data_IF_402779450805
#
_entry.id   IF_402779450805
#
_cell.length_a   1.000
_cell.length_b   1.000
_cell.length_c   1.000
_cell.angle_alpha   90.00
_cell.angle_beta   90.00
_cell.angle_gamma   90.00
#
_symmetry.space_group_name_H-M   'P 1'
#
loop_
_entity.id
_entity.type
_entity.pdbx_description
1 polymer ?
#
# COMPACT_ATOMS: atom_id res chain seq x y z
N UNK A 1 -10.78 -12.81 13.87
CA UNK A 1 -10.77 -13.56 12.31
C UNK A 1 -9.55 -12.55 12.07
N UNK A 2 -8.99 -13.00 11.47
CA UNK A 2 -7.26 -12.73 10.90
C UNK A 2 -7.73 -12.27 9.54
N UNK A 3 -7.75 -11.22 9.10
CA UNK A 3 -7.63 -10.32 7.75
C UNK A 3 -7.02 -10.78 6.64
N UNK A 4 -7.42 -11.36 5.79
CA UNK A 4 -6.29 -11.48 4.59
C UNK A 4 -5.89 -10.30 3.91
N UNK A 5 -4.66 -10.23 4.01
CA UNK A 5 -4.04 -9.35 3.19
C UNK A 5 -3.73 -9.57 1.97
N UNK A 6 -3.21 -8.18 1.19
CA UNK A 6 -3.05 -8.14 -0.18
C UNK A 6 -1.72 -9.07 -0.94
N UNK A 7 -0.85 -9.23 -0.42
CA UNK A 7 0.04 -9.97 -0.18
C UNK A 7 -0.22 -11.55 -0.46
N UNK A 8 -1.19 -11.51 0.82
CA UNK A 8 -1.94 -13.21 0.69
C UNK A 8 -2.49 -13.84 -0.43
N UNK A 9 -3.61 -12.95 -0.25
CA UNK A 9 -4.62 -12.98 -1.97
C UNK A 9 -3.61 -12.90 -3.17
N UNK A 10 -2.81 -11.82 -3.63
CA UNK A 10 -1.49 -12.00 -4.39
C UNK A 10 -0.70 -13.34 -4.33
N UNK A 11 -0.44 -14.34 -3.60
CA UNK A 11 0.19 -15.37 -3.82
C UNK A 11 -0.73 -16.09 -4.09
N UNK A 12 -2.16 -16.23 -3.40
CA UNK A 12 -2.50 -17.56 -4.15
C UNK A 12 -3.32 -17.86 -5.59
N UNK A 13 -3.63 -16.23 -5.82
CA UNK A 13 -3.40 -15.80 -7.29
C UNK A 13 -2.34 -16.44 -8.25
N UNK A 14 -1.24 -16.18 -7.36
CA UNK A 14 0.00 -16.41 -8.38
C UNK A 14 -0.42 -17.92 -8.24
N UNK A 15 -0.49 -18.80 -7.62
CA UNK A 15 -0.59 -20.13 -6.90
C UNK A 15 -1.63 -20.52 -8.39
N UNK A 16 -2.48 -19.90 -8.38
CA UNK A 16 -3.51 -20.67 -9.38
C UNK A 16 -3.24 -20.12 -10.83
N UNK A 17 -2.76 -19.17 -11.02
CA UNK A 17 -2.13 -18.88 -12.53
C UNK A 17 -1.03 -19.75 -13.20
N UNK A 18 -0.06 -20.27 -12.43
CA UNK A 18 1.12 -20.92 -11.80
C UNK A 18 0.57 -22.65 -12.21
N UNK A 19 -0.57 -22.85 -11.83
CA UNK A 19 -1.27 -24.20 -11.94
C UNK A 19 -1.48 -24.96 -13.78
N UNK A 20 -2.34 -23.37 -14.40
CA UNK A 20 -2.99 -23.33 -15.28
C UNK A 20 -1.65 -23.26 -16.46
N UNK A 21 -0.89 -22.41 -16.07
CA UNK A 21 0.23 -22.09 -16.64
C UNK A 21 0.93 -23.90 -16.93
N UNK A 22 1.05 -24.62 -15.91
CA UNK A 22 1.74 -26.04 -16.32
C UNK A 22 1.18 -26.90 -16.76
N UNK A 23 -0.43 -26.94 -16.37
CA UNK A 23 -1.05 -27.72 -17.01
C UNK A 23 -2.13 -27.24 -18.15
N UNK A 24 -1.65 -27.75 -19.41
CA UNK A 24 -2.09 -27.11 -20.42
C UNK A 24 -3.39 -28.63 -20.79
N UNK A 25 -4.45 -28.21 -20.56
CA UNK A 25 -5.97 -28.75 -20.17
C UNK A 25 -6.82 -27.68 -20.59
N UNK A 26 -7.66 -28.05 -21.31
CA UNK A 26 -9.10 -27.84 -21.42
C UNK A 26 -9.89 -28.85 -21.13
N UNK A 27 -11.24 -28.44 -19.91
CA UNK A 27 -12.23 -28.55 -19.54
C UNK A 27 -13.10 -29.47 -21.01
N UNK A 28 -13.89 -30.40 -20.77
CA UNK A 28 -14.20 -31.46 -22.06
C UNK A 28 -15.66 -31.08 -22.05
N UNK A 29 -16.23 -30.66 -20.90
CA UNK A 29 -17.31 -29.93 -20.77
C UNK A 29 -18.19 -28.69 -21.02
N UNK A 30 -19.21 -28.80 -22.17
CA UNK A 30 -19.14 -27.11 -22.55
C UNK A 30 -19.73 -26.31 -21.13
N UNK A 31 -20.41 -26.95 -20.09
CA UNK A 31 -20.92 -25.89 -19.00
C UNK A 31 -19.84 -25.36 -18.00
N UNK A 32 -18.19 -26.22 -18.49
CA UNK A 32 -17.43 -25.98 -17.76
C UNK A 32 -16.42 -25.00 -18.47
N UNK A 33 -16.51 -25.31 -19.79
CA UNK A 33 -16.15 -24.38 -20.62
C UNK A 33 -16.56 -23.03 -20.08
N UNK A 34 -17.45 -22.74 -20.58
CA UNK A 34 -18.73 -21.67 -20.02
C UNK A 34 -18.40 -20.71 -19.17
N UNK A 35 -18.28 -22.20 -17.85
CA UNK A 35 -17.71 -21.20 -16.38
C UNK A 35 -16.41 -20.62 -16.32
N UNK A 36 -15.55 -21.27 -17.14
CA UNK A 36 -14.29 -21.05 -17.69
C UNK A 36 -13.97 -19.76 -18.15
N UNK A 37 -14.85 -19.20 -18.79
CA UNK A 37 -14.78 -18.33 -19.88
C UNK A 37 -15.25 -16.82 -19.53
N UNK A 38 -16.57 -17.05 -17.97
CA UNK A 38 -16.71 -16.48 -16.91
C UNK A 38 -15.92 -15.75 -16.33
N UNK A 39 -14.82 -16.74 -15.12
CA UNK A 39 -13.95 -17.08 -14.31
C UNK A 39 -12.67 -15.82 -15.28
N UNK A 40 -12.39 -16.02 -15.86
CA UNK A 40 -11.09 -15.52 -17.21
C UNK A 40 -11.98 -13.94 -17.04
N UNK A 41 -13.01 -14.17 -18.15
CA UNK A 41 -13.51 -12.53 -17.93
C UNK A 41 -13.25 -11.98 -16.81
N UNK A 42 -13.81 -12.38 -15.11
CA UNK A 42 -13.71 -12.22 -13.90
C UNK A 42 -12.03 -11.84 -13.63
N UNK A 43 -11.36 -12.58 -14.14
CA UNK A 43 -9.63 -12.24 -14.23
C UNK A 43 -9.01 -10.70 -14.59
N UNK A 44 -9.51 -10.78 -16.29
CA UNK A 44 -9.49 -9.80 -16.73
C UNK A 44 -10.01 -8.26 -16.27
N UNK A 45 -10.87 -8.50 -15.76
CA UNK A 45 -11.71 -6.98 -15.12
C UNK A 45 -11.17 -6.79 -13.62
N UNK A 46 -10.81 -7.70 -13.13
CA UNK A 46 -10.23 -7.64 -11.64
C UNK A 46 -8.34 -6.73 -12.18
N UNK A 47 -8.01 -7.34 -13.13
CA UNK A 47 -6.72 -6.27 -13.40
C UNK A 47 -6.68 -5.16 -14.24
N UNK A 48 -7.63 -5.15 -14.69
CA UNK A 48 -8.25 -3.62 -15.61
C UNK A 48 -8.12 -2.72 -14.15
N UNK A 49 -9.32 -2.93 -13.58
CA UNK A 49 -9.86 -2.49 -12.33
C UNK A 49 -8.48 -2.01 -11.13
N UNK A 50 -7.63 -3.03 -10.94
CA UNK A 50 -6.55 -3.15 -10.20
C UNK A 50 -5.35 -1.61 -10.99
N UNK A 51 -5.41 -1.68 -12.14
CA UNK A 51 -4.75 -0.42 -12.97
C UNK A 51 -5.45 0.74 -13.02
N UNK A 52 -6.72 0.81 -12.73
CA UNK A 52 -7.25 2.02 -12.54
C UNK A 52 -6.95 2.56 -11.59
N UNK A 53 -7.11 1.79 -10.36
CA UNK A 53 -6.56 2.09 -8.45
C UNK A 53 -5.48 2.88 -8.30
N UNK A 54 -4.56 2.27 -9.13
CA UNK A 54 -3.06 2.45 -9.27
C UNK A 54 -2.53 4.13 -10.34
N UNK A 55 -4.03 4.55 -10.69
CA UNK A 55 -4.00 6.00 -11.14
C UNK A 55 -3.60 6.67 -12.52
N UNK A 56 -4.21 6.08 -13.63
CA UNK A 56 -3.71 5.64 -14.65
C UNK A 56 -4.67 6.79 -15.28
N UNK A 57 -5.95 6.87 -14.64
CA UNK A 57 -7.25 7.96 -14.67
C UNK A 57 -7.18 9.19 -14.76
N UNK A 58 -6.06 9.67 -13.43
CA UNK A 58 -5.76 10.96 -13.08
C UNK A 58 -4.31 11.20 -12.29
N UNK A 59 -3.70 11.85 -13.12
CA UNK A 59 -2.71 12.34 -12.83
C UNK A 59 -1.59 11.66 -11.83
N UNK A 60 -0.56 11.30 -12.62
CA UNK A 60 0.86 10.74 -12.20
C UNK A 60 1.45 12.56 -12.47
N UNK A 61 2.19 12.49 -11.03
CA UNK A 61 2.64 13.65 -10.99
C UNK A 61 3.55 14.15 -12.28
N UNK A 62 3.28 15.93 -12.22
CA UNK A 62 4.09 16.57 -13.75
C UNK A 62 5.45 16.47 -13.23
N UNK A 63 6.63 16.61 -14.22
CA UNK A 63 8.07 16.14 -14.24
C UNK A 63 8.67 17.05 -13.59
N UNK A 64 8.37 18.26 -13.28
CA UNK A 64 8.21 19.92 -12.29
C UNK A 64 9.07 19.34 -10.91
N UNK A 65 9.30 18.05 -10.25
CA UNK A 65 9.66 17.67 -9.59
C UNK A 65 11.62 17.11 -9.44
N UNK A 66 11.79 16.84 -10.28
CA UNK A 66 13.18 16.61 -10.29
C UNK A 66 14.00 18.10 -10.24
N UNK A 67 15.22 17.79 -9.44
CA UNK A 67 16.12 18.66 -9.34
C UNK A 67 17.08 18.95 -11.08
N UNK A 68 17.02 20.03 -11.41
CA UNK A 68 17.73 20.20 -12.81
C UNK A 68 19.03 20.14 -12.98
N UNK A 69 19.41 19.51 -14.43
CA UNK A 69 20.53 19.37 -15.29
C UNK A 69 21.92 18.75 -14.57
N UNK A 70 22.62 17.45 -15.43
CA UNK A 70 22.51 17.69 -16.67
C UNK A 70 22.64 16.23 -17.82
N UNK A 71 22.95 16.93 -19.34
CA UNK A 71 22.11 16.44 -20.21
C UNK A 71 23.07 14.85 -20.47
N UNK A 72 22.42 13.51 -19.87
CA UNK A 72 23.10 12.37 -20.51
C UNK A 72 21.42 11.87 -20.95
N UNK A 73 21.37 11.03 -22.07
CA UNK A 73 19.82 10.02 -22.50
C UNK A 73 19.64 9.61 -21.31
N UNK A 74 18.74 9.80 -20.49
CA UNK A 74 18.17 9.38 -19.14
C UNK A 74 17.17 8.80 -19.77
N UNK A 75 16.36 7.52 -18.96
CA UNK A 75 15.61 6.74 -19.30
C UNK A 75 14.05 7.51 -18.27
N UNK A 76 13.72 8.75 -18.39
CA UNK A 76 12.56 9.72 -18.05
C UNK A 76 11.65 9.13 -18.91
N UNK A 77 10.78 9.26 -18.92
CA UNK A 77 9.36 9.17 -19.57
C UNK A 77 9.22 7.70 -19.85
N UNK A 78 9.84 6.45 -19.31
CA UNK A 78 9.79 5.50 -19.93
C UNK A 78 8.93 4.40 -18.74
N UNK A 79 9.23 4.54 -17.58
CA UNK A 79 8.00 4.52 -17.10
C UNK A 79 6.70 4.91 -17.21
N UNK A 80 6.34 6.23 -17.54
CA UNK A 80 4.92 6.71 -18.11
C UNK A 80 4.53 5.98 -19.17
N UNK A 81 5.32 5.79 -19.89
CA UNK A 81 5.07 4.70 -21.71
C UNK A 81 4.82 3.36 -21.17
N UNK A 82 5.31 2.59 -20.36
CA UNK A 82 5.83 1.12 -19.98
C UNK A 82 3.95 1.24 -19.12
N UNK A 83 3.93 2.01 -18.59
CA UNK A 83 1.89 1.84 -17.76
C UNK A 83 1.14 2.07 -18.64
N UNK A 84 0.80 3.12 -19.84
CA UNK A 84 0.36 3.05 -21.11
C UNK A 84 0.37 2.17 -21.59
N UNK A 85 1.53 1.07 -21.80
CA UNK A 85 1.55 0.07 -22.96
C UNK A 85 1.05 -1.10 -22.12
N UNK A 86 1.23 -1.17 -20.59
CA UNK A 86 0.74 -2.32 -20.15
C UNK A 86 -1.16 -2.07 -20.16
N UNK A 87 -1.70 -0.55 -19.89
CA UNK A 87 -2.56 -0.36 -19.81
C UNK A 87 -3.56 -0.92 -21.38
N UNK A 88 -2.97 -0.42 -22.27
CA UNK A 88 -3.50 -0.29 -23.55
C UNK A 88 -3.48 -2.62 -23.72
N UNK A 89 -2.65 -3.24 -23.01
CA UNK A 89 -2.24 -4.39 -23.52
C UNK A 89 -3.34 -4.79 -22.88
N UNK A 90 -3.96 -4.65 -21.57
CA UNK A 90 -5.18 -5.19 -20.55
C UNK A 90 -6.35 -4.89 -21.20
N UNK A 91 -6.78 -3.54 -21.81
CA UNK A 91 -7.70 -3.37 -22.32
C UNK A 91 -7.96 -3.89 -23.99
N UNK A 92 -7.08 -4.10 -24.69
CA UNK A 92 -6.89 -5.35 -25.66
C UNK A 92 -6.77 -6.54 -25.94
N UNK A 93 -7.37 -7.33 -24.46
CA UNK A 93 -7.46 -8.71 -24.59
C UNK A 93 -8.92 -8.60 -24.44
N UNK A 94 -9.15 -9.84 -25.37
CA UNK A 94 -10.87 -10.25 -25.92
C UNK A 94 -11.41 -10.22 -24.50
N UNK A 95 -13.31 -10.02 -24.55
CA UNK A 95 -13.76 -9.78 -23.23
C UNK A 95 -15.32 -9.97 -24.19
N UNK A 96 -15.98 -11.08 -23.33
CA UNK A 96 -17.34 -11.30 -23.22
C UNK A 96 -18.11 -10.29 -23.97
N UNK A 97 -18.96 -10.27 -24.97
CA UNK A 97 -20.41 -9.33 -24.97
C UNK A 97 -20.79 -8.90 -24.11
N UNK A 98 -21.76 -7.50 -23.72
CA UNK A 98 -22.05 -7.05 -22.48
C UNK A 98 -23.54 -7.99 -21.99
N UNK A 99 -24.60 -8.24 -23.22
CA UNK A 99 -25.35 -9.26 -22.88
C UNK A 99 -25.07 -10.58 -22.59
N UNK A 100 -23.63 -10.98 -22.92
CA UNK A 100 -23.56 -12.77 -22.69
C UNK A 100 -22.83 -12.61 -20.95
N UNK A 101 -22.30 -11.76 -20.22
CA UNK A 101 -22.26 -11.41 -18.63
C UNK A 101 -22.93 -11.91 -18.25
N UNK A 102 -22.53 -12.92 -16.69
CA UNK A 102 -23.63 -13.01 -15.62
C UNK A 102 -23.12 -12.79 -14.56
N UNK A 103 -23.96 -12.21 -13.54
CA UNK A 103 -23.30 -11.89 -12.53
C UNK A 103 -22.26 -12.66 -11.27
N UNK A 104 -21.39 -12.28 -11.00
CA UNK A 104 -20.27 -12.85 -10.12
C UNK A 104 -20.62 -14.23 -9.69
N UNK A 105 -21.50 -14.02 -8.66
CA UNK A 105 -22.52 -14.92 -7.83
C UNK A 105 -22.62 -16.45 -8.65
N UNK A 106 -23.23 -16.03 -9.62
CA UNK A 106 -23.42 -17.73 -10.48
C UNK A 106 -22.58 -18.56 -11.48
N UNK A 107 -20.97 -17.92 -10.86
CA UNK A 107 -19.69 -19.09 -11.01
C UNK A 107 -18.95 -18.78 -10.91
N UNK A 108 -18.75 -17.86 -9.83
CA UNK A 108 -17.36 -17.76 -8.41
C UNK A 108 -18.08 -18.55 -6.95
N UNK A 109 -19.21 -18.45 -7.31
CA UNK A 109 -19.96 -19.55 -5.81
C UNK A 109 -19.52 -21.08 -5.62
N UNK A 110 -20.02 -21.63 -6.76
CA UNK A 110 -20.06 -22.89 -7.04
C UNK A 110 -18.34 -23.28 -7.16
N UNK A 111 -18.30 -24.20 -6.24
CA UNK A 111 -16.67 -24.85 -6.49
C UNK A 111 -16.91 -25.95 -7.85
N UNK A 112 -16.08 -25.98 -8.38
CA UNK A 112 -15.55 -26.78 -9.68
C UNK A 112 -15.10 -28.18 -9.45
N UNK A 113 -15.66 -28.93 -9.91
CA UNK A 113 -14.54 -30.26 -9.87
C UNK A 113 -14.21 -30.79 -10.78
N UNK A 114 -13.73 -29.98 -11.92
CA UNK A 114 -12.96 -29.64 -13.16
C UNK A 114 -11.84 -28.89 -12.46
N UNK A 115 -10.46 -29.14 -12.15
CA UNK A 115 -9.42 -28.75 -11.99
C UNK A 115 -9.11 -27.72 -12.13
N UNK A 116 -9.28 -27.21 -13.86
CA UNK A 116 -8.68 -26.35 -14.49
C UNK A 116 -9.99 -24.93 -14.64
N UNK A 117 -10.97 -25.29 -14.19
CA UNK A 117 -12.13 -24.64 -14.01
C UNK A 117 -12.28 -23.64 -12.61
N UNK A 118 -11.66 -24.53 -11.67
CA UNK A 118 -11.44 -24.63 -10.00
C UNK A 118 -10.11 -23.54 -10.07
N UNK A 119 -9.09 -23.57 -11.05
CA UNK A 119 -7.53 -22.54 -10.61
C UNK A 119 -8.36 -21.53 -11.49
N UNK A 120 -9.36 -21.10 -12.23
CA UNK A 120 -9.49 -20.18 -13.07
C UNK A 120 -10.12 -19.39 -11.79
N UNK A 121 -11.51 -20.17 -11.65
CA UNK A 121 -12.40 -19.47 -10.30
C UNK A 121 -11.36 -19.02 -8.98
N UNK A 122 -9.93 -19.75 -8.35
CA UNK A 122 -9.44 -19.57 -7.68
C UNK A 122 -8.56 -17.40 -8.23
N UNK A 123 -7.99 -17.97 -9.31
CA UNK A 123 -7.42 -16.77 -9.54
C UNK A 123 -8.85 -15.48 -9.43
N UNK A 124 -9.64 -16.00 -10.18
CA UNK A 124 -10.60 -14.81 -10.09
C UNK A 124 -10.74 -13.86 -8.77
N UNK A 125 -11.50 -15.07 -8.18
CA UNK A 125 -11.47 -14.81 -6.50
C UNK A 125 -10.51 -13.65 -5.86
N UNK A 126 -9.43 -14.77 -5.63
CA UNK A 126 -8.10 -14.59 -5.16
C UNK A 126 -7.68 -12.70 -5.84
N UNK A 127 -7.80 -12.24 -7.42
CA UNK A 127 -7.12 -11.56 -7.72
C UNK A 127 -8.67 -10.14 -7.58
N UNK A 128 -9.84 -10.58 -7.40
CA UNK A 128 -10.83 -9.20 -7.32
C UNK A 128 -10.67 -9.04 -5.88
N UNK A 129 -10.38 -9.99 -4.75
CA UNK A 129 -10.04 -9.91 -3.86
C UNK A 129 -9.06 -9.05 -2.85
N UNK A 130 -7.67 -9.28 -3.99
CA UNK A 130 -6.34 -8.51 -3.94
C UNK A 130 -7.03 -7.18 -4.11
N UNK A 131 -7.61 -6.88 -5.25
CA UNK A 131 -7.98 -5.27 -5.90
C UNK A 131 -8.92 -4.42 -4.95
N UNK A 132 -10.13 -5.51 -4.63
CA UNK A 132 -10.82 -5.00 -3.48
C UNK A 132 -10.26 -4.39 -1.98
N UNK A 133 -9.15 -5.42 -1.48
CA UNK A 133 -8.15 -5.22 -0.45
C UNK A 133 -7.39 -3.79 -0.52
N UNK A 134 -7.08 -3.48 -2.05
CA UNK A 134 -6.05 -2.67 -2.02
C UNK A 134 -7.09 -0.45 -2.17
N UNK A 135 -8.40 -1.36 -2.93
CA UNK A 135 -9.17 0.04 -3.45
C UNK A 135 -9.73 0.30 -1.49
N UNK A 136 -9.88 -0.82 -1.17
CA UNK A 136 -10.65 -0.35 0.29
C UNK A 136 -9.57 0.09 1.16
N UNK A 137 -8.46 0.03 1.04
CA UNK A 137 -7.40 0.25 2.31
C UNK A 137 -7.61 1.61 2.92
N UNK A 138 -7.15 1.62 4.23
CA UNK A 138 -7.07 2.83 4.86
C UNK A 138 -5.98 3.58 4.34
N UNK A 139 -5.11 3.42 4.39
CA UNK A 139 -3.91 3.88 3.89
C UNK A 139 -3.56 2.95 2.66
N UNK A 140 -3.44 4.14 1.34
CA UNK A 140 -3.31 3.48 -0.11
C UNK A 140 -1.79 4.22 -0.19
N UNK A 141 -0.58 3.69 -0.19
CA UNK A 141 0.55 4.56 0.01
C UNK A 141 1.22 4.22 -1.58
N UNK A 142 0.46 3.30 -2.53
CA UNK A 142 0.72 2.84 -3.51
C UNK A 142 -0.09 4.10 -4.91
N UNK A 143 -1.15 4.69 -4.64
CA UNK A 143 -1.34 6.49 -5.02
C UNK A 143 -0.79 7.37 -4.61
N UNK A 144 0.62 7.55 -4.22
CA UNK A 144 1.10 8.38 -3.55
C UNK A 144 2.40 8.18 -3.52
N UNK A 145 3.11 7.47 -3.57
CA UNK A 145 4.27 6.71 -3.12
C UNK A 145 4.87 5.59 -4.52
N UNK A 146 5.99 6.41 -5.35
CA UNK A 146 6.08 5.69 -6.71
C UNK A 146 6.60 4.20 -6.30
N UNK A 147 7.45 3.87 -4.93
CA UNK A 147 8.10 2.97 -4.85
C UNK A 147 7.25 1.85 -4.49
N UNK A 148 6.08 2.32 -3.94
CA UNK A 148 4.94 1.12 -3.68
C UNK A 148 3.88 0.80 -5.00
N UNK A 149 3.61 2.01 -5.82
CA UNK A 149 3.16 1.90 -7.14
C UNK A 149 4.06 0.96 -7.86
N UNK A 150 4.99 0.85 -7.97
CA UNK A 150 5.81 0.24 -8.61
C UNK A 150 5.66 -1.25 -8.35
N UNK A 151 5.69 -1.35 -7.10
CA UNK A 151 5.49 -2.85 -6.19
C UNK A 151 3.57 -3.55 -6.89
N UNK A 152 2.98 -2.83 -6.81
CA UNK A 152 1.41 -3.54 -7.72
C UNK A 152 1.72 -3.45 -8.86
N UNK A 153 2.11 -2.75 -9.57
CA UNK A 153 2.51 -2.43 -11.14
C UNK A 153 3.69 -3.98 -11.73
N UNK A 154 4.17 -4.61 -10.80
CA UNK A 154 5.20 -5.87 -11.28
C UNK A 154 4.29 -6.64 -11.66
N UNK A 155 3.39 -6.80 -10.31
CA UNK A 155 1.99 -8.02 -9.99
C UNK A 155 1.01 -8.24 -11.19
N UNK A 156 0.80 -6.97 -11.38
CA UNK A 156 -0.34 -6.86 -12.42
C UNK A 156 0.35 -7.41 -13.94
N UNK A 157 1.40 -6.86 -14.28
CA UNK A 157 2.46 -7.41 -15.24
C UNK A 157 2.16 -8.80 -15.01
N UNK A 158 2.83 -9.51 -14.38
CA UNK A 158 3.54 -10.65 -14.22
C UNK A 158 1.51 -11.29 -14.70
N UNK A 159 1.19 -11.17 -13.90
CA UNK A 159 -0.62 -11.35 -13.81
C UNK A 159 -1.19 -10.97 -15.18
N UNK A 160 -1.02 -10.43 -16.01
CA UNK A 160 -1.36 -10.22 -17.75
C UNK A 160 -0.67 -10.69 -18.79
N UNK A 161 0.77 -11.35 -17.78
CA UNK A 161 1.77 -11.91 -19.16
C UNK A 161 1.01 -13.29 -18.73
N UNK A 162 0.32 -13.89 -17.90
CA UNK A 162 0.00 -15.25 -17.55
C UNK A 162 -1.45 -15.28 -17.97
N UNK A 163 -1.89 -14.04 -18.11
CA UNK A 163 -3.33 -14.17 -18.87
C UNK A 163 -3.14 -14.52 -20.54
N UNK A 164 -2.22 -13.47 -21.39
CA UNK A 164 -1.79 -13.61 -22.30
C UNK A 164 -1.36 -15.21 -22.89
N UNK A 165 -0.55 -15.56 -22.05
CA UNK A 165 -0.13 -17.64 -22.44
C UNK A 165 -1.25 -17.98 -22.22
N UNK A 166 -2.66 -18.05 -21.83
CA UNK A 166 -3.20 -18.77 -21.50
C UNK A 166 -4.18 -18.35 -22.66
N UNK A 167 -4.89 -17.20 -22.77
CA UNK A 167 -5.62 -16.75 -24.15
C UNK A 167 -5.28 -17.36 -25.55
N UNK A 168 -3.47 -17.28 -25.63
CA UNK A 168 -3.18 -17.79 -26.53
C UNK A 168 -3.60 -19.25 -26.83
N UNK A 169 -3.36 -19.99 -25.83
CA UNK A 169 -3.86 -20.92 -25.98
C UNK A 169 -5.62 -21.63 -26.16
N UNK A 170 -6.34 -20.58 -25.45
CA UNK A 170 -7.79 -20.73 -25.82
C UNK A 170 -8.10 -20.10 -26.96
N UNK A 171 -7.57 -19.03 -27.90
CA UNK A 171 -7.47 -19.00 -29.01
C UNK A 171 -7.04 -19.74 -29.91
N UNK A 172 -6.14 -20.75 -29.68
CA UNK A 172 -5.78 -21.98 -30.21
C UNK A 172 -6.70 -22.83 -31.28
N UNK A 173 -7.82 -22.93 -29.64
CA UNK A 173 -8.88 -24.09 -29.54
C UNK A 173 -10.07 -22.89 -30.45
N UNK A 174 -9.98 -21.89 -30.71
CA UNK A 174 -11.01 -21.27 -31.04
C UNK A 174 -12.23 -20.80 -29.97
N UNK A 175 -11.55 -20.89 -29.05
CA UNK A 175 -13.13 -20.73 -27.52
C UNK A 175 -13.15 -18.85 -27.34
N UNK A 176 -12.14 -17.94 -27.93
CA UNK A 176 -11.58 -17.05 -27.87
C UNK A 176 -12.87 -16.34 -29.63
N UNK A 177 -13.12 -16.81 -30.12
CA UNK A 177 -13.22 -16.73 -31.18
C UNK A 177 -14.40 -15.65 -31.50
N UNK A 178 -15.89 -15.95 -30.74
CA UNK A 178 -16.83 -15.49 -30.21
C UNK A 178 -16.27 -13.77 -29.65
N UNK A 179 -15.56 -13.56 -29.05
CA UNK A 179 -15.41 -12.75 -27.88
C UNK A 179 -15.11 -11.31 -28.73
N UNK A 180 -15.38 -10.23 -28.21
CA UNK A 180 -14.86 -8.99 -28.46
C UNK A 180 -13.41 -8.42 -28.27
N UNK A 181 -12.87 -8.31 -29.67
CA UNK A 181 -11.25 -7.77 -30.05
C UNK A 181 -10.91 -6.54 -30.27
N UNK A 182 -10.31 -6.01 -29.60
CA UNK A 182 -10.19 -4.38 -29.68
C UNK A 182 -8.92 -4.63 -30.46
N UNK A 183 -9.42 -3.62 -31.61
CA UNK A 183 -7.83 -3.24 -32.47
C UNK A 183 -6.39 -3.07 -32.02
N UNK A 184 -5.86 -4.17 -32.02
CA UNK A 184 -4.27 -3.46 -30.98
C UNK A 184 -2.74 -3.98 -32.33
N UNK A 185 -2.26 -3.26 -32.38
CA UNK A 185 -1.44 -3.46 -33.26
C UNK A 185 0.07 -4.95 -33.74
N UNK A 186 -0.25 -4.64 -31.49
CA UNK A 186 1.33 -5.07 -31.13
C UNK A 186 1.02 -6.84 -31.24
N UNK A 187 1.70 -7.80 -31.56
CA UNK A 187 1.63 -8.92 -31.60
C UNK A 187 1.61 -10.05 -30.21
N UNK A 188 1.27 -11.32 -30.02
CA UNK A 188 1.59 -12.11 -28.86
C UNK A 188 2.95 -11.83 -28.23
N UNK A 189 4.17 -11.80 -28.73
CA UNK A 189 5.60 -11.74 -28.49
C UNK A 189 5.80 -10.83 -27.94
N UNK A 190 5.25 -9.53 -28.77
CA UNK A 190 5.95 -8.00 -28.62
C UNK A 190 4.91 -7.95 -27.73
N UNK A 191 3.66 -7.79 -26.66
CA UNK A 191 2.84 -7.89 -25.84
C UNK A 191 3.52 -8.47 -24.39
N UNK A 192 4.11 -9.96 -24.86
CA UNK A 192 4.38 -10.50 -23.71
C UNK A 192 6.44 -9.97 -23.22
N UNK A 193 6.70 -9.18 -24.45
CA UNK A 193 8.06 -9.22 -23.91
C UNK A 193 7.83 -7.35 -23.32
N UNK A 194 6.94 -6.72 -23.50
CA UNK A 194 6.82 -5.57 -22.71
C UNK A 194 6.37 -5.57 -21.59
N UNK A 195 5.50 -6.80 -21.05
CA UNK A 195 4.91 -7.17 -19.35
C UNK A 195 5.80 -7.55 -18.96
N UNK A 196 6.99 -8.63 -19.38
CA UNK A 196 7.69 -9.31 -18.60
C UNK A 196 9.51 -7.94 -18.66
N UNK A 197 9.10 -7.16 -19.40
CA UNK A 197 10.31 -5.99 -19.12
C UNK A 197 10.00 -5.09 -18.25
N UNK A 198 8.41 -4.99 -18.31
CA UNK A 198 7.72 -3.70 -17.31
C UNK A 198 8.09 -4.46 -15.96
N UNK A 199 7.78 -5.86 -15.45
CA UNK A 199 8.04 -6.65 -14.33
C UNK A 199 9.49 -6.41 -13.80
N UNK A 200 10.50 -6.75 -14.85
CA UNK A 200 11.78 -6.25 -14.08
C UNK A 200 12.14 -5.08 -14.24
N UNK A 201 11.63 -4.12 -14.66
CA UNK A 201 11.63 -2.66 -14.55
C UNK A 201 11.03 -2.39 -13.28
N UNK A 202 10.15 -2.89 -12.58
CA UNK A 202 9.17 -2.49 -11.82
C UNK A 202 9.93 -3.47 -10.81
N UNK A 203 10.52 -4.23 -10.75
CA UNK A 203 11.26 -4.94 -9.72
C UNK A 203 12.47 -4.37 -8.96
N UNK A 204 13.16 -3.53 -9.91
CA UNK A 204 14.22 -2.16 -9.97
C UNK A 204 13.46 -0.88 -9.09
N UNK A 205 12.34 -0.34 -9.05
CA UNK A 205 11.87 0.58 -9.14
C UNK A 205 10.68 0.62 -7.76
N UNK A 206 10.41 -0.58 -7.05
CA UNK A 206 9.62 -1.29 -6.53
C UNK A 206 10.39 -1.19 -4.86
N UNK A 207 10.31 -0.04 -4.18
CA UNK A 207 11.20 0.34 -3.03
C UNK A 207 10.35 0.11 -1.95
N UNK A 208 9.22 0.00 -1.68
CA UNK A 208 8.38 -0.07 -0.74
C UNK A 208 7.24 -1.32 -1.16
N UNK A 209 7.16 -2.23 -0.03
CA UNK A 209 6.38 -3.82 0.09
C UNK A 209 5.16 -2.85 1.00
N UNK A 210 4.59 -1.54 1.25
CA UNK A 210 3.68 -1.61 1.66
C UNK A 210 2.21 -2.06 0.95
N UNK A 211 2.25 -2.59 -0.17
CA UNK A 211 1.14 -3.35 -0.96
C UNK A 211 0.39 -4.41 -0.09
N UNK A 212 1.61 -5.28 0.37
CA UNK A 212 1.43 -6.44 0.77
C UNK A 212 0.56 -6.76 2.52
N UNK A 213 0.99 -5.39 2.98
CA UNK A 213 0.37 -5.32 4.50
C UNK A 213 -0.88 -4.59 4.07
N UNK A 214 -1.10 -4.41 3.09
CA UNK A 214 -2.90 -3.85 2.79
C UNK A 214 -3.79 -4.65 3.39
N UNK A 215 -4.87 -4.19 4.03
CA UNK A 215 -6.27 -4.92 4.30
C UNK A 215 -7.36 -3.78 4.75
N UNK A 216 -8.50 -4.38 4.06
CA UNK A 216 -9.70 -3.58 4.17
C UNK A 216 -9.67 -2.72 5.33
N UNK A 217 -10.73 -1.70 4.99
CA UNK A 217 -11.18 -0.89 6.01
C UNK A 217 -12.13 -2.10 6.51
N UNK A 218 -11.77 -2.29 7.90
CA UNK A 218 -12.93 -2.72 8.94
C UNK A 218 -13.57 -1.63 9.41
N UNK A 219 -14.97 -1.61 8.80
CA UNK A 219 -15.96 -0.75 9.14
C UNK A 219 -16.25 -1.07 10.55
N UNK A 220 -15.46 0.45 11.54
CA UNK A 220 -15.48 0.10 12.88
C UNK A 220 -17.32 0.70 13.36
N UNK A 221 -17.95 -0.34 14.19
CA UNK A 221 -19.11 0.11 14.88
C UNK A 221 -18.73 1.95 14.98
N UNK A 222 -19.78 2.14 14.89
CA UNK A 222 -20.58 3.86 15.13
C UNK A 222 -19.78 4.26 16.25
N UNK A 223 -18.94 5.64 16.19
CA UNK A 223 -18.28 6.25 16.96
C UNK A 223 -18.62 6.35 18.02
N UNK A 224 -18.77 5.82 19.56
CA UNK A 224 -18.72 5.80 20.63
C UNK A 224 -18.51 7.32 21.23
N UNK A 225 -19.67 8.28 21.44
CA UNK A 225 -19.31 9.08 22.14
C UNK A 225 -19.06 9.22 23.37
N UNK A 226 -18.58 8.09 24.04
CA UNK A 226 -17.61 7.84 25.28
C UNK A 226 -16.08 7.45 25.22
N UNK A 227 -15.02 8.41 25.17
CA UNK A 227 -13.82 8.48 24.86
C UNK A 227 -13.14 8.12 26.27
N UNK A 228 -13.50 6.38 26.28
CA UNK A 228 -12.33 5.74 27.38
C UNK A 228 -11.06 5.32 26.65
N UNK A 229 -10.30 5.10 27.21
CA UNK A 229 -9.04 4.78 27.76
C UNK A 229 -8.78 3.24 27.15
N UNK A 230 -8.15 3.27 25.80
CA UNK A 230 -7.71 1.78 25.64
C UNK A 230 -6.40 1.70 25.71
N UNK A 231 -6.14 0.75 26.47
CA UNK A 231 -4.37 0.27 26.54
C UNK A 231 -4.05 -0.51 25.73
N UNK A 232 -3.34 -0.25 24.75
CA UNK A 232 -2.57 -0.93 23.85
C UNK A 232 -1.12 -1.46 23.85
N UNK A 233 -0.69 -0.92 25.00
CA UNK A 233 0.75 -1.63 25.18
C UNK A 233 0.52 -2.26 26.36
N UNK A 234 0.95 -3.45 25.75
CA UNK A 234 1.05 -4.61 26.91
C UNK A 234 2.33 -5.48 27.21
N UNK A 235 3.44 -5.45 26.14
CA UNK A 235 4.47 -5.53 25.45
C UNK A 235 5.58 -4.80 24.60
N UNK A 236 6.94 -4.85 24.43
CA UNK A 236 7.58 -3.56 23.84
C UNK A 236 7.01 -3.71 22.12
N UNK A 237 6.72 -5.16 21.57
CA UNK A 237 6.37 -5.49 20.50
C UNK A 237 4.95 -4.22 19.89
N UNK A 238 4.33 -3.92 20.83
CA UNK A 238 2.80 -3.32 21.00
C UNK A 238 3.02 -1.49 20.51
N UNK A 239 4.61 -1.00 20.70
CA UNK A 239 4.87 0.44 20.53
C UNK A 239 4.68 1.17 19.51
N UNK A 240 4.98 0.30 18.51
CA UNK A 240 4.37 0.22 16.74
C UNK A 240 2.96 1.21 16.49
N UNK A 241 2.52 -0.22 17.18
CA UNK A 241 0.87 -0.12 16.98
C UNK A 241 0.33 1.49 17.88
N UNK A 242 0.99 1.32 18.69
CA UNK A 242 0.16 2.66 20.13
C UNK A 242 1.05 4.19 18.84
N UNK A 243 1.88 3.86 18.62
CA UNK A 243 2.69 4.95 17.75
C UNK A 243 1.69 5.50 17.13
N UNK A 244 1.21 4.49 15.89
CA UNK A 244 0.75 4.72 14.50
C UNK A 244 -1.14 5.03 14.90
N UNK A 245 -1.61 4.72 15.83
CA UNK A 245 -2.40 5.04 16.54
C UNK A 245 -3.05 6.43 16.89
N UNK A 246 -1.83 7.24 17.67
CA UNK A 246 -1.07 8.39 18.00
C UNK A 246 -1.18 9.34 16.59
N UNK A 247 -0.45 8.81 15.91
CA UNK A 247 -0.24 9.50 14.27
C UNK A 247 -1.42 9.50 13.51
N UNK A 248 -2.45 8.60 13.35
CA UNK A 248 -3.75 9.00 12.76
C UNK A 248 -4.38 10.17 13.43
N UNK A 249 -4.72 9.88 14.92
CA UNK A 249 -5.07 11.21 15.54
C UNK A 249 -4.78 12.40 15.43
N UNK A 250 -3.37 12.76 14.89
CA UNK A 250 -2.59 13.67 14.24
C UNK A 250 -2.45 14.24 13.00
N UNK A 251 -3.09 13.11 12.41
CA UNK A 251 -3.15 13.34 10.67
C UNK A 251 -4.00 14.69 10.63
N UNK A 252 -3.31 15.67 9.75
CA UNK A 252 -3.97 16.75 9.46
C UNK A 252 -5.20 16.97 8.74
N UNK A 253 -5.88 17.42 8.73
CA UNK A 253 -7.20 17.52 7.91
C UNK A 253 -7.18 17.66 6.74
N UNK A 254 -8.10 17.33 5.76
CA UNK A 254 -8.14 18.00 4.62
C UNK A 254 -7.84 19.12 4.18
N UNK A 255 -7.75 19.11 2.78
CA UNK A 255 -7.94 20.51 2.32
C UNK A 255 -9.56 21.16 2.29
N UNK A 256 -10.28 19.97 1.70
CA UNK A 256 -12.03 19.80 1.97
C UNK A 256 -12.42 20.08 3.19
N UNK A 257 -11.95 19.96 4.20
CA UNK A 257 -12.31 19.89 5.52
C UNK A 257 -12.30 21.19 6.24
N UNK A 258 -10.79 21.38 6.16
CA UNK A 258 -9.65 22.65 6.78
C UNK A 258 -10.88 23.93 6.50
N UNK A 259 -11.84 24.21 5.27
CA UNK A 259 -12.34 25.47 4.81
C UNK A 259 -13.43 25.41 5.86
N UNK A 260 -13.94 24.25 6.46
CA UNK A 260 -15.48 24.26 7.06
C UNK A 260 -15.44 24.14 8.20
N UNK A 261 -14.23 23.53 8.97
CA UNK A 261 -14.50 23.49 10.42
C UNK A 261 -14.10 24.42 11.14
N UNK A 262 -14.71 24.33 11.76
CA UNK A 262 -14.64 25.65 13.18
C UNK A 262 -14.08 25.44 14.43
N UNK A 263 -13.17 24.18 14.28
CA UNK A 263 -12.39 23.30 15.23
C UNK A 263 -10.74 23.54 14.97
N UNK A 264 -9.91 24.09 15.82
CA UNK A 264 -8.58 23.91 15.61
C UNK A 264 -7.96 22.49 15.31
N UNK A 265 -6.47 22.41 14.33
CA UNK A 265 -6.43 21.63 14.11
C UNK A 265 -5.45 20.95 15.46
N UNK A 266 -4.92 21.77 16.41
CA UNK A 266 -4.77 21.30 17.38
C UNK A 266 -4.15 22.32 18.38
N UNK A 267 -4.66 22.36 19.75
CA UNK A 267 -4.56 22.81 20.70
C UNK A 267 -3.17 23.30 21.45
N UNK A 268 -2.53 24.03 21.80
CA UNK A 268 -1.63 24.64 22.90
C UNK A 268 -0.88 23.46 23.63
N UNK A 269 -2.11 23.03 24.40
CA UNK A 269 -1.80 22.34 25.32
C UNK A 269 -1.25 20.57 24.83
N UNK A 270 -2.25 20.07 23.95
CA UNK A 270 -2.46 19.08 23.24
C UNK A 270 -0.32 19.22 22.46
N UNK A 271 -0.13 20.26 21.75
CA UNK A 271 1.34 20.42 21.40
C UNK A 271 2.12 20.16 22.05
N UNK A 272 2.36 20.85 23.20
CA UNK A 272 3.50 21.19 24.78
C UNK A 272 3.29 19.48 24.72
N UNK A 273 2.17 18.40 24.70
CA UNK A 273 2.38 17.44 25.96
C UNK A 273 2.70 16.19 25.23
N UNK A 274 2.62 16.21 23.53
CA UNK A 274 3.08 15.37 22.85
C UNK A 274 4.32 15.50 22.35
N UNK A 275 4.43 17.21 21.81
CA UNK A 275 6.12 17.06 22.15
C UNK A 275 6.97 16.67 22.98
N UNK A 276 6.47 16.83 24.33
CA UNK A 276 7.34 16.60 25.64
C UNK A 276 7.54 14.82 25.79
N UNK A 277 6.52 14.37 25.38
CA UNK A 277 6.36 12.79 25.22
C UNK A 277 6.89 12.78 24.45
N UNK A 278 7.26 12.79 22.70
CA UNK A 278 7.29 12.06 21.72
C UNK A 278 9.56 12.50 21.80
N UNK A 279 9.57 13.48 22.38
CA UNK A 279 10.95 13.83 23.41
C UNK A 279 11.68 12.50 23.89
N UNK A 280 10.98 12.16 25.26
CA UNK A 280 10.92 11.38 25.97
C UNK A 280 11.02 10.20 25.21
N UNK A 281 10.28 9.83 24.67
CA UNK A 281 9.95 8.32 23.77
C UNK A 281 11.05 8.05 22.70
N UNK A 282 11.48 9.45 21.93
CA UNK A 282 13.13 9.47 20.97
C UNK A 282 13.77 9.10 22.04
N UNK A 283 14.35 9.14 22.89
CA UNK A 283 15.78 9.38 23.88
C UNK A 283 15.49 7.43 24.39
N UNK A 284 14.48 6.90 24.45
CA UNK A 284 14.29 5.64 24.99
C UNK A 284 14.09 5.01 24.36
N UNK A 285 13.68 5.30 23.04
CA UNK A 285 14.19 3.99 22.09
C UNK A 285 15.30 4.44 21.05
N UNK A 286 16.11 5.72 21.18
CA UNK A 286 17.71 5.98 20.91
C UNK A 286 18.51 5.01 21.82
N UNK A 287 18.34 5.05 22.86
CA UNK A 287 18.63 4.06 23.94
C UNK A 287 18.90 2.42 23.63
N UNK A 288 17.36 2.49 23.31
CA UNK A 288 16.63 1.10 23.13
C UNK A 288 17.79 0.30 21.80
N UNK A 289 17.72 1.24 20.96
CA UNK A 289 18.30 0.48 19.59
C UNK A 289 19.68 0.45 19.70
N UNK A 290 20.23 0.93 20.48
CA UNK A 290 21.65 1.53 20.85
C UNK A 290 22.33 0.31 21.78
N UNK A 291 21.23 -0.61 21.97
CA UNK A 291 21.55 -1.90 22.54
C UNK A 291 22.32 -3.18 22.03
N UNK A 292 21.91 -3.44 20.71
CA UNK A 292 22.03 -4.04 19.57
C UNK A 292 23.02 -3.49 18.65
N UNK A 293 24.11 -4.31 17.84
CA UNK A 293 24.21 -4.10 16.88
C UNK A 293 23.41 -4.06 15.56
N UNK A 294 22.48 -4.84 15.33
CA UNK A 294 21.32 -5.55 14.47
C UNK A 294 20.44 -4.01 14.12
N UNK A 295 20.21 -3.05 15.36
CA UNK A 295 20.16 -1.99 15.16
C UNK A 295 20.26 -0.72 15.74
N UNK A 296 21.20 -0.46 15.87
CA UNK A 296 22.11 0.72 16.17
C UNK A 296 21.93 1.82 15.05
N UNK A 297 21.73 1.03 13.94
CA UNK A 297 21.79 2.44 12.73
C UNK A 297 20.18 3.06 13.23
N UNK A 298 19.30 2.56 13.53
CA UNK A 298 18.21 3.20 14.02
C UNK A 298 18.21 4.66 15.02
N UNK A 299 19.61 4.37 16.24
CA UNK A 299 19.96 5.07 17.16
C UNK A 299 19.75 6.61 16.94
N UNK A 300 20.09 6.97 15.47
CA UNK A 300 20.70 8.08 15.06
C UNK A 300 18.69 8.84 15.24
N UNK A 301 18.59 8.21 14.25
CA UNK A 301 17.37 7.73 13.78
C UNK A 301 16.03 8.83 14.37
N UNK A 302 16.31 8.46 15.89
CA UNK A 302 15.37 8.20 17.11
C UNK A 302 16.42 9.85 17.44
N UNK A 303 17.76 9.82 17.81
CA UNK A 303 18.33 10.72 18.58
C UNK A 303 18.56 12.42 17.28
N UNK A 304 18.55 12.10 16.10
CA UNK A 304 18.27 13.78 15.26
C UNK A 304 16.70 14.08 15.68
N UNK A 305 15.63 13.50 15.75
CA UNK A 305 14.63 13.39 16.39
C UNK A 305 14.48 13.89 17.54
N UNK A 306 14.73 13.50 18.42
CA UNK A 306 15.00 14.09 19.77
C UNK A 306 15.60 15.25 19.57
N UNK A 307 16.87 15.82 19.23
CA UNK A 307 17.34 17.18 19.13
C UNK A 307 16.21 18.21 18.47
N UNK A 308 15.93 17.87 17.23
CA UNK A 308 14.98 18.94 16.65
C UNK A 308 13.29 18.78 18.41
N UNK A 309 12.87 18.02 18.48
CA UNK A 309 11.95 18.02 19.33
C UNK A 309 12.17 18.79 20.71
N UNK A 310 13.63 18.95 21.50
CA UNK A 310 13.78 19.17 22.25
C UNK A 310 14.56 21.04 22.04
N UNK A 311 14.97 21.22 20.98
CA UNK A 311 14.88 22.97 20.16
C UNK A 311 13.22 23.42 20.12
N UNK A 312 12.31 22.48 19.96
CA UNK A 312 10.79 22.67 19.75
C UNK A 312 10.29 22.80 21.27
N UNK A 313 10.77 22.66 22.52
CA UNK A 313 9.83 22.31 23.53
C UNK A 313 9.85 23.60 23.98
N UNK A 314 11.24 24.52 23.83
CA UNK A 314 10.84 25.90 24.60
C UNK A 314 10.17 26.73 23.98
N UNK A 315 10.28 26.81 22.72
CA UNK A 315 9.54 27.56 21.61
C UNK A 315 7.90 27.47 21.66
N UNK A 316 7.39 26.18 21.89
CA UNK A 316 6.08 25.80 22.19
C UNK A 316 4.97 25.82 23.88
N UNK A 317 6.24 26.44 24.78
CA UNK A 317 5.52 26.55 26.53
C UNK A 317 4.66 27.70 26.42
N UNK A 318 5.36 28.87 25.41
CA UNK A 318 4.78 30.10 25.60
C UNK A 318 3.34 30.05 24.41
N UNK A 319 3.22 28.90 23.59
CA UNK A 319 1.88 29.26 22.62
C UNK A 319 0.47 29.21 24.07
N UNK A 320 -0.38 29.69 23.27
CA UNK A 320 -1.74 29.94 24.26
C UNK A 320 -2.81 29.61 23.36
N UNK A 321 -4.29 28.90 23.69
CA UNK A 321 -5.21 29.14 22.99
C UNK A 321 -5.68 30.52 23.45
N UNK A 322 -6.57 30.83 21.96
CA UNK A 322 -6.79 32.24 21.62
C UNK A 322 -8.70 32.33 22.43
N UNK A 323 -8.94 30.64 22.17
CA UNK A 323 -10.66 30.69 22.56
C UNK A 323 -10.05 29.13 23.66
N UNK A 324 -10.56 29.54 25.00
CA UNK A 324 -9.68 28.64 26.16
C UNK A 324 -11.32 27.45 26.44
N UNK A 325 -12.40 27.57 25.71
CA UNK A 325 -13.46 27.47 25.43
C UNK A 325 -13.47 25.27 24.90
N UNK A 326 -12.62 25.21 24.04
CA UNK A 326 -12.61 23.90 23.74
C UNK A 326 -11.73 23.04 24.18
N UNK A 327 -12.27 22.12 25.26
CA UNK A 327 -11.58 20.91 25.55
C UNK A 327 -10.67 19.91 24.94
N UNK A 328 -9.51 19.89 24.99
CA UNK A 328 -8.69 19.04 24.43
C UNK A 328 -9.26 17.88 24.25
N UNK A 329 -8.39 17.45 22.94
CA UNK A 329 -8.89 16.09 21.87
C UNK A 329 -8.33 14.57 23.41
N UNK A 330 -9.04 14.33 23.77
CA UNK A 330 -9.12 13.51 25.04
C UNK A 330 -8.62 12.38 24.49
N UNK A 331 -8.51 11.76 22.95
CA UNK A 331 -7.91 10.52 22.09
C UNK A 331 -6.72 10.44 22.50
N UNK A 332 -6.35 12.23 21.89
CA UNK A 332 -4.91 12.05 21.33
C UNK A 332 -4.05 12.35 23.08
N UNK A 333 -4.76 12.75 24.03
CA UNK A 333 -4.16 12.75 25.53
C UNK A 333 -4.25 11.70 25.88
N UNK A 334 -5.22 10.68 25.78
CA UNK A 334 -5.17 9.34 26.55
C UNK A 334 -4.07 8.53 26.09
N UNK A 335 -4.06 8.62 24.74
CA UNK A 335 -2.88 7.27 23.64
C UNK A 335 -1.49 7.84 24.15
N UNK A 336 -1.31 9.45 24.17
CA UNK A 336 -0.02 9.68 24.70
C UNK A 336 0.33 9.93 25.86
N UNK A 337 -0.49 10.15 26.88
CA UNK A 337 -0.24 9.31 28.30
C UNK A 337 0.37 7.81 28.86
N UNK A 338 -0.63 6.73 27.65
CA UNK A 338 -0.23 5.62 27.45
C UNK A 338 0.74 5.30 27.12
N UNK A 339 1.37 5.51 25.86
CA UNK A 339 3.07 5.56 25.51
C UNK A 339 4.09 5.72 26.61
N UNK A 340 3.71 6.64 27.54
CA UNK A 340 4.98 7.23 28.01
C UNK A 340 4.72 6.58 29.48
N UNK A 341 3.59 6.54 30.06
CA UNK A 341 3.28 5.51 31.26
C UNK A 341 4.40 3.94 30.82
N UNK A 342 3.81 3.36 29.89
CA UNK A 342 4.27 1.95 29.30
C UNK A 342 5.82 1.80 29.39
N UNK A 343 6.61 3.05 28.41
CA UNK A 343 7.94 2.72 28.57
C UNK A 343 8.64 3.39 30.03
N UNK A 344 7.78 4.13 30.64
CA UNK A 344 8.58 4.21 31.66
C UNK A 344 8.49 2.91 33.38
N UNK A 345 7.24 2.27 32.83
CA UNK A 345 7.24 1.57 33.44
C UNK A 345 8.07 0.43 33.12
N UNK A 346 8.40 0.19 31.67
CA UNK A 346 9.54 -0.95 31.24
C UNK A 346 11.00 -0.14 32.05
N UNK A 347 11.15 0.73 31.70
CA UNK A 347 12.61 1.47 32.26
C UNK A 347 12.41 1.09 34.03
N UNK A 348 11.42 1.12 34.70
CA UNK A 348 11.43 0.96 35.85
C UNK A 348 11.42 -0.33 36.63
N UNK A 349 11.35 -1.17 35.49
CA UNK A 349 10.70 -2.38 36.10
C UNK A 349 12.08 -3.05 35.43
N UNK A 350 12.74 -2.57 34.69
CA UNK A 350 14.46 -3.34 34.25
C UNK A 350 14.18 -4.09 32.73
N UNK A 351 12.82 -4.01 32.10
CA UNK A 351 12.42 -4.67 30.96
C UNK A 351 13.03 -4.47 29.87
N UNK A 352 14.63 -4.78 28.79
CA UNK A 352 14.84 -4.23 28.02
C UNK A 352 13.84 -3.64 27.04
N UNK A 353 13.40 -2.70 26.42
CA UNK A 353 12.88 -3.06 24.83
C UNK A 353 13.56 -3.17 23.86
N UNK A 354 13.41 -4.12 23.67
CA UNK A 354 14.13 -5.28 22.69
C UNK A 354 13.50 -6.00 21.69
N UNK A 355 13.56 -5.32 20.17
CA UNK A 355 12.69 -5.29 19.38
C UNK A 355 13.63 -5.95 18.76
N UNK A 356 13.23 -6.83 17.38
CA UNK A 356 13.65 -6.96 16.28
C UNK A 356 13.87 -6.17 15.29
N UNK A 357 14.94 -6.61 14.08
CA UNK A 357 15.16 -5.43 13.31
C UNK A 357 13.83 -4.31 12.54
N UNK A 358 12.94 -5.75 12.05
CA UNK A 358 11.57 -5.33 11.50
C UNK A 358 10.91 -4.37 12.51
N UNK A 359 10.53 -5.05 13.62
CA UNK A 359 9.80 -4.34 14.91
C UNK A 359 10.26 -2.88 15.02
N UNK A 360 12.20 -2.64 14.63
CA UNK A 360 12.36 -1.31 15.34
C UNK A 360 12.07 -0.64 13.92
N UNK A 361 11.92 -0.93 12.54
CA UNK A 361 12.35 -0.10 11.86
C UNK A 361 10.42 0.21 11.68
N UNK A 362 9.51 -0.51 12.07
CA UNK A 362 8.12 -0.50 12.04
C UNK A 362 7.75 0.66 13.13
N UNK A 363 8.66 0.85 14.39
CA UNK A 363 8.61 1.64 15.39
C UNK A 363 8.69 3.24 15.06
N UNK A 364 10.08 2.53 14.08
CA UNK A 364 10.65 4.51 13.47
C UNK A 364 9.50 5.21 12.25
N UNK A 365 9.16 4.20 11.73
CA UNK A 365 8.14 4.69 10.96
C UNK A 365 7.14 5.02 11.54
N UNK A 366 6.30 3.90 12.62
CA UNK A 366 5.05 5.09 13.67
C UNK A 366 5.57 6.16 14.31
N UNK A 367 7.15 6.13 14.49
CA UNK A 367 7.60 7.73 15.23
C UNK A 367 7.79 8.73 13.98
N UNK A 368 7.98 9.11 13.02
CA UNK A 368 8.48 9.01 12.10
C UNK A 368 6.77 9.89 11.68
N UNK A 369 5.98 9.17 11.48
CA UNK A 369 4.39 9.34 11.37
C UNK A 369 4.04 10.31 12.40
N UNK A 370 4.21 9.93 13.68
CA UNK A 370 3.60 11.11 14.72
C UNK A 370 4.61 12.24 14.90
N UNK A 371 5.83 12.17 14.38
CA UNK A 371 6.70 13.68 14.27
C UNK A 371 6.12 14.26 13.33
N UNK A 372 6.58 13.41 12.06
CA UNK A 372 5.80 14.67 10.91
C UNK A 372 3.83 14.96 10.88
N UNK A 373 3.35 14.25 11.45
CA UNK A 373 2.10 15.03 11.40
C UNK A 373 1.64 16.15 12.73
N UNK A 374 2.20 15.82 13.33
CA UNK A 374 2.51 16.75 14.63
C UNK A 374 2.89 18.07 14.40
N UNK A 375 4.29 18.10 13.18
CA UNK A 375 5.23 19.20 13.00
C UNK A 375 3.99 19.81 11.92
N UNK A 376 3.84 19.06 10.68
CA UNK A 376 2.27 19.58 10.12
C UNK A 376 1.26 20.09 10.56
N UNK A 377 0.49 19.59 11.46
CA UNK A 377 -0.76 19.72 11.95
C UNK A 377 -0.60 21.28 12.68
N UNK A 378 0.56 21.46 13.47
CA UNK A 378 1.14 22.52 14.52
C UNK A 378 1.43 23.65 13.43
N UNK A 379 2.14 23.52 12.42
CA UNK A 379 2.29 24.40 11.48
C UNK A 379 1.20 25.14 10.71
N UNK A 380 0.20 23.98 10.18
CA UNK A 380 -0.90 24.43 9.48
C UNK A 380 -1.66 25.75 10.40
N UNK A 381 -2.42 25.21 11.58
CA UNK A 381 -2.88 25.51 12.69
C UNK A 381 -2.00 27.11 12.99
N UNK A 382 -1.07 27.42 13.29
CA UNK A 382 -0.48 28.55 13.20
C UNK A 382 -0.24 29.40 11.96
N UNK A 383 -0.23 29.42 11.53
CA UNK A 383 -0.40 29.70 10.11
C UNK A 383 -2.07 29.64 9.00
N UNK A 384 -3.04 29.25 9.78
CA UNK A 384 -4.33 29.30 9.31
C UNK A 384 -4.62 30.73 9.62
N UNK A 385 -5.23 31.40 8.57
CA UNK A 385 -6.28 33.00 9.00
C UNK A 385 -6.91 32.68 10.04
N UNK A 386 -7.15 32.17 10.26
CA UNK A 386 -8.52 31.72 11.74
C UNK A 386 -7.76 30.90 12.48
N UNK A 387 -6.30 30.66 12.90
CA UNK A 387 -5.72 30.00 14.13
C UNK A 387 -6.10 30.57 15.51
N UNK A 388 -6.55 29.22 16.48
CA UNK A 388 -6.51 28.90 17.50
C UNK A 388 -5.04 29.55 18.57
N UNK A 389 -3.98 29.62 17.85
CA UNK A 389 -3.01 29.54 18.25
C UNK A 389 -2.29 30.81 18.35
N UNK A 390 -1.48 31.31 19.76
CA UNK A 390 -0.97 32.80 19.63
C UNK A 390 0.24 32.46 20.79
N UNK A 391 1.41 33.64 20.38
CA UNK A 391 2.50 33.46 20.94
C UNK A 391 2.13 34.70 22.59
N UNK A 392 1.68 33.72 23.59
CA UNK A 392 1.69 34.79 25.11
C UNK A 392 3.13 34.75 25.50
N UNK A 393 4.34 34.70 24.55
CA UNK A 393 5.81 35.28 25.23
C UNK A 393 5.80 36.20 26.09
N UNK A 394 6.23 36.33 27.29
CA UNK A 394 6.35 37.61 28.10
C UNK A 394 6.92 38.81 27.56
N UNK A 395 7.85 38.49 26.42
CA UNK A 395 8.43 39.32 25.52
C UNK A 395 7.77 40.63 24.63
N UNK A 396 6.74 40.14 24.74
CA UNK A 396 5.49 40.84 23.88
C UNK A 396 4.73 41.97 24.92
N UNK A 397 5.55 43.26 24.84
CA UNK A 397 4.54 44.68 25.15
C UNK A 397 3.14 44.59 25.34
N UNK A 398 2.80 44.48 24.15
CA UNK A 398 1.65 45.30 23.76
C UNK A 398 0.80 43.52 23.83
N UNK A 399 1.40 42.64 24.78
CA UNK A 399 0.06 41.44 24.95
C UNK A 399 0.44 39.95 24.22
N UNK A 400 -0.37 39.76 23.89
CA UNK A 400 0.02 38.13 23.18
C UNK A 400 -0.05 38.39 21.48
N UNK A 401 0.92 37.86 20.48
CA UNK A 401 1.03 38.03 19.53
C UNK A 401 0.71 36.96 18.65
N UNK A 402 0.30 36.78 17.31
CA UNK A 402 0.34 35.96 16.64
C UNK A 402 1.34 35.26 15.79
N UNK A 403 1.34 34.00 15.96
CA UNK A 403 2.51 33.44 15.43
C UNK A 403 2.94 33.85 13.58
N UNK A 404 3.96 34.84 13.41
CA UNK A 404 4.11 34.92 11.77
C UNK A 404 4.72 34.05 11.32
N UNK A 405 4.47 33.73 9.64
CA UNK A 405 5.74 33.41 8.68
C UNK A 405 6.79 34.19 8.61
N UNK A 406 8.16 32.94 9.07
CA UNK A 406 9.46 33.10 9.04
C UNK A 406 9.67 33.72 10.71
N UNK A 407 9.02 32.83 11.66
CA UNK A 407 9.27 32.46 13.11
C UNK A 407 10.25 31.67 13.12
N UNK A 408 10.98 31.38 14.50
CA UNK A 408 11.99 30.67 14.74
C UNK A 408 11.24 29.00 14.92
N UNK A 409 10.11 29.28 15.18
CA UNK A 409 9.08 28.58 15.95
C UNK A 409 8.22 27.94 14.55
N UNK A 410 8.11 28.54 13.30
CA UNK A 410 7.79 27.74 11.88
C UNK A 410 9.43 27.72 11.47
N UNK A 411 10.38 27.86 11.30
CA UNK A 411 11.46 26.72 11.08
C UNK A 411 11.64 25.65 11.14
N UNK A 412 11.47 25.60 13.09
CA UNK A 412 11.95 24.31 13.97
C UNK A 412 11.07 23.26 13.16
N UNK A 413 9.64 23.86 12.94
CA UNK A 413 8.50 23.02 12.72
C UNK A 413 8.40 22.18 11.10
N UNK A 414 9.12 23.02 10.42
CA UNK A 414 10.19 23.09 9.03
C UNK A 414 10.61 22.19 8.95
N UNK A 415 12.18 22.04 9.85
CA UNK A 415 13.06 21.33 10.07
C UNK A 415 12.23 19.51 10.51
N UNK A 416 11.62 19.75 11.70
CA UNK A 416 10.48 18.41 12.02
C UNK A 416 9.84 17.76 10.88
N UNK A 417 8.87 18.61 9.94
CA UNK A 417 8.38 18.26 9.18
C UNK A 417 9.47 17.59 7.60
N UNK A 418 10.44 17.98 7.43
CA UNK A 418 11.49 17.58 6.82
C UNK A 418 12.50 16.80 7.04
N UNK A 419 12.38 16.29 8.05
CA UNK A 419 13.16 15.23 8.61
C UNK A 419 12.73 13.40 7.82
N UNK A 420 14.16 13.04 7.31
CA UNK A 420 13.56 12.14 6.52
C UNK A 420 13.38 11.04 6.95
N UNK A 421 11.93 10.38 6.61
CA UNK A 421 11.37 8.74 7.06
C UNK A 421 12.43 8.04 6.84
N UNK A 422 12.74 7.33 8.20
CA UNK A 422 13.49 6.03 7.97
C UNK A 422 13.73 5.42 6.66
N UNK A 423 14.83 5.24 6.08
CA UNK A 423 15.50 4.43 4.71
C UNK A 423 15.04 3.23 5.41
N UNK A 424 14.03 2.67 4.25
CA UNK A 424 13.91 1.51 4.78
C UNK A 424 15.35 0.77 4.02
N UNK A 425 15.34 -0.25 4.54
CA UNK A 425 16.41 -0.79 3.82
C UNK A 425 15.50 -1.14 2.16
N UNK A 426 16.28 -0.53 0.98
CA UNK A 426 15.51 -0.77 -0.35
C UNK A 426 14.92 -2.28 -0.30
N UNK A 427 13.91 -2.59 -0.67
CA UNK A 427 12.77 -3.71 -0.37
C UNK A 427 13.58 -4.42 -1.32
N UNK A 428 14.67 -5.43 -1.38
CA UNK A 428 14.92 -5.86 -1.87
C UNK A 428 13.91 -6.83 -2.12
N UNK A 429 13.28 -7.43 -3.37
CA UNK A 429 12.03 -7.58 -3.47
C UNK A 429 12.31 -9.18 -3.31
N UNK A 430 11.94 -10.10 -1.95
CA UNK A 430 12.03 -11.46 -1.95
C UNK A 430 11.20 -11.90 -2.37
N UNK A 431 11.04 -12.31 -3.78
CA UNK A 431 9.87 -12.68 -4.70
C UNK A 431 9.41 -14.06 -3.69
N UNK A 432 8.32 -13.89 -3.68
CA UNK A 432 7.54 -14.29 -2.52
C UNK A 432 7.19 -15.89 -3.79
N UNK A 433 7.04 -17.23 -2.59
CA UNK A 433 7.49 -18.23 -3.54
C UNK A 433 6.72 -18.42 -4.91
N UNK A 434 5.51 -18.49 -4.64
CA UNK A 434 4.65 -18.74 -5.62
C UNK A 434 4.22 -17.32 -6.56
N UNK A 435 5.04 -16.35 -6.73
CA UNK A 435 5.14 -14.89 -7.75
C UNK A 435 6.38 -15.29 -8.47
N UNK A 436 7.24 -16.16 -7.66
CA UNK A 436 8.51 -16.02 -8.09
C UNK A 436 8.59 -17.32 -8.91
N UNK A 437 7.32 -18.67 -8.48
CA UNK A 437 7.65 -19.77 -9.29
C UNK A 437 6.52 -19.17 -10.74
N UNK A 438 5.49 -18.70 -10.64
CA UNK A 438 5.03 -18.37 -11.48
C UNK A 438 5.93 -17.09 -12.87
N UNK A 439 6.42 -16.42 -12.36
CA UNK A 439 7.64 -15.45 -13.35
C UNK A 439 8.17 -16.72 -14.07
N UNK A 440 9.08 -17.30 -12.82
CA UNK A 440 9.93 -18.63 -13.58
C UNK A 440 9.63 -19.45 -14.77
N UNK A 441 8.17 -20.04 -14.65
CA UNK A 441 7.48 -20.95 -15.52
C UNK A 441 6.94 -20.15 -16.74
N UNK A 442 6.63 -18.48 -16.66
CA UNK A 442 6.56 -17.42 -18.08
C UNK A 442 7.83 -17.38 -18.34
N UNK A 443 9.37 -17.71 -17.91
CA UNK A 443 10.35 -17.22 -18.55
C UNK A 443 10.63 -18.54 -19.71
N UNK A 444 10.21 -19.90 -18.75
CA UNK A 444 9.92 -20.95 -19.85
C UNK A 444 9.28 -21.28 -20.67
N UNK A 445 7.92 -21.00 -21.31
CA UNK A 445 7.14 -20.71 -21.80
C UNK A 445 7.68 -20.17 -23.22
N UNK A 446 7.91 -21.03 -24.22
CA UNK A 446 8.04 -19.99 -25.31
C UNK A 446 7.66 -19.09 -26.01
N UNK A 447 8.14 -18.61 -26.73
CA UNK A 447 7.96 -17.13 -27.22
C UNK A 447 7.71 -17.63 -28.99
N UNK A 448 7.73 -18.69 -29.16
CA UNK A 448 8.24 -18.87 -30.43
C UNK A 448 6.48 -19.30 -31.20
N UNK A 449 5.99 -19.08 -31.84
CA UNK A 449 4.50 -19.22 -32.90
C UNK A 449 5.06 -20.30 -33.56
N UNK A 450 6.47 -20.66 -33.76
CA UNK A 450 7.30 -21.52 -34.46
C UNK A 450 7.28 -22.98 -34.19
N UNK A 451 6.47 -23.96 -34.55
CA UNK A 451 6.08 -25.08 -34.39
C UNK A 451 6.03 -25.85 -33.14
N UNK A 452 4.92 -25.34 -32.61
CA UNK A 452 3.56 -26.27 -31.91
C UNK A 452 3.02 -27.39 -32.97
N UNK A 453 3.45 -28.43 -33.68
CA UNK A 453 2.38 -29.01 -34.63
C UNK A 453 0.65 -28.55 -33.45
N UNK A 454 -0.39 -28.25 -34.38
CA UNK A 454 -1.36 -27.86 -33.86
C UNK A 454 -1.80 -29.29 -33.13
N UNK A 455 -2.43 -29.22 -31.75
CA UNK A 455 -2.90 -30.80 -31.16
C UNK A 455 -4.31 -30.54 -31.68
N UNK A 456 -4.16 -31.70 -32.51
CA UNK A 456 -6.04 -31.41 -33.17
C UNK A 456 -6.65 -31.48 -31.74
N UNK A 457 -5.89 -32.49 -31.26
CA UNK A 457 -7.09 -32.91 -29.71
C UNK A 457 -5.85 -31.85 -28.62
N UNK A 458 -6.57 -30.86 -28.14
CA UNK A 458 -6.60 -30.98 -26.60
C UNK A 458 -6.48 -32.08 -25.63
N UNK A 459 -5.49 -32.60 -24.79
CA UNK A 459 -5.71 -33.73 -23.87
C UNK A 459 -6.79 -33.71 -23.32
N UNK A 460 -8.17 -33.98 -23.68
CA UNK A 460 -9.58 -34.17 -22.88
C UNK A 460 -8.96 -35.27 -22.20
N UNK A 461 -9.15 -35.03 -20.91
CA UNK A 461 -9.12 -36.07 -19.92
C UNK A 461 -10.50 -37.04 -19.90
N UNK A 462 -10.12 -38.16 -20.50
CA UNK A 462 -10.43 -39.34 -20.93
C UNK A 462 -11.81 -39.25 -19.49
N UNK A 463 -12.88 -38.98 -20.61
CA UNK A 463 -14.19 -39.40 -19.54
C UNK A 463 -14.04 -40.60 -19.03
N UNK A 464 -14.43 -41.27 -17.98
CA UNK A 464 -13.87 -42.72 -17.87
C UNK A 464 -15.30 -43.38 -17.94
N UNK A 465 -15.64 -43.27 -19.29
CA UNK A 465 -16.40 -44.46 -20.03
C UNK A 465 -16.14 -45.39 -19.37
N UNK A 466 -17.24 -46.33 -18.00
CA UNK A 466 -16.53 -47.61 -17.94
C UNK A 466 -17.20 -48.20 -19.42
N UNK A 467 -16.14 -49.25 -19.08
CA UNK A 467 -16.10 -50.20 -20.40
C UNK A 467 -17.43 -51.30 -20.15
N UNK A 468 -18.31 -51.31 -20.40
CA UNK A 468 -18.99 -52.73 -20.79
C UNK A 468 -18.03 -53.83 -20.05
N UNK A 469 -17.85 -54.79 -19.16
CA UNK A 469 -17.07 -55.88 -18.98
C UNK A 469 -18.21 -56.89 -19.70
N UNK A 470 -17.32 -57.50 -20.37
CA UNK A 470 -17.82 -58.42 -21.69
C UNK A 470 -18.51 -58.00 -23.04
#
# INVERSE_FOLDING_TARGET
MTVTTYGEHAENAAQALNALIRDDVIPADERAVDQLLHCREAVVDALRQRLYDVGQDSWYPPPDHLPARTPKPMLAGLDEKLATLVDNIAFALPSLPLDERRPHSDYLTPASDEPTVESWRMAAIELLSASHTLSAAEEQPWRTDPGAAWWVMRDVAVALEAVLVLDSRLEEVGLLAEHQHPEFTMGLDEKRMVLSQTARVATWHATSAAAEAATPRLRQAAASKVVEPVSLVSAPTDLATAQQRLGRFLRPMMASEAFYAAEPEITADSARQITASQLYLCRAFAAAAGQSPKTSMFAAFFADRAEVLEALQPQISHLADASPAQEPNMRRFWQQSELTTAVARMEDQGVPIRLQPTQMAELAKATHEVTHNLGKSLRRELLRTTSNLIDAHPRHRDGPVRVGRRSRLEATLTDLVNMPAPSEPAARFSNPLQRAALQQSLNLTPTTSSARPPTPFPAARSATYGAPAF
#
